data_IF_695031353132
#
_entry.id   IF_695031353132
#
_cell.length_a   1.000
_cell.length_b   1.000
_cell.length_c   1.000
_cell.angle_alpha   90.00
_cell.angle_beta   90.00
_cell.angle_gamma   90.00
#
_symmetry.space_group_name_H-M   'P 1'
#
loop_
_entity.id
_entity.type
_entity.pdbx_description
1 polymer ?
#
# COMPACT_ATOMS: atom_id res chain seq x y z
N UNK A 1 16.94 10.04 16.78
CA UNK A 1 17.52 11.05 17.30
C UNK A 1 16.34 12.23 16.88
N UNK A 2 16.16 12.93 15.86
CA UNK A 2 15.03 13.74 15.04
C UNK A 2 13.74 13.52 15.55
N UNK A 3 13.36 12.60 15.09
CA UNK A 3 12.48 11.99 14.97
C UNK A 3 11.45 11.86 16.86
N UNK A 4 12.78 10.78 17.44
CA UNK A 4 11.87 10.42 18.44
C UNK A 4 12.19 11.99 19.91
N UNK A 5 12.71 12.92 19.45
CA UNK A 5 13.14 14.19 20.39
C UNK A 5 12.12 14.72 19.95
N UNK A 6 11.59 15.06 18.60
CA UNK A 6 10.43 15.79 18.31
C UNK A 6 9.09 15.24 18.68
N UNK A 7 8.61 14.26 18.87
CA UNK A 7 7.54 12.82 18.85
C UNK A 7 7.38 12.57 20.80
N UNK A 8 9.10 13.11 21.29
CA UNK A 8 8.96 12.44 22.60
C UNK A 8 7.95 12.37 23.87
N UNK A 9 7.20 13.33 23.81
CA UNK A 9 5.88 13.51 24.77
C UNK A 9 5.07 12.64 23.74
N UNK A 10 5.30 12.37 22.46
CA UNK A 10 3.54 11.44 21.83
C UNK A 10 3.74 9.94 21.73
N UNK A 11 5.32 9.24 22.04
CA UNK A 11 5.76 8.42 21.98
C UNK A 11 5.87 7.65 23.14
N UNK A 12 5.53 6.08 23.20
CA UNK A 12 5.87 5.78 24.70
C UNK A 12 7.47 4.49 24.01
N UNK A 13 8.40 5.31 24.30
CA UNK A 13 9.50 4.59 23.07
C UNK A 13 9.78 3.28 23.52
N UNK A 14 9.14 2.74 24.47
CA UNK A 14 8.90 0.76 24.24
C UNK A 14 8.01 0.62 22.97
N UNK A 15 7.26 0.83 22.53
CA UNK A 15 6.67 0.69 21.61
C UNK A 15 6.67 1.27 20.22
N UNK A 16 7.68 2.25 19.68
CA UNK A 16 8.53 2.50 18.92
C UNK A 16 10.07 1.98 18.50
N UNK A 17 9.91 1.01 17.34
CA UNK A 17 10.79 0.45 16.66
C UNK A 17 11.39 1.39 15.52
N UNK A 18 12.40 1.60 15.53
CA UNK A 18 12.59 2.39 14.29
C UNK A 18 13.88 1.24 13.68
N UNK A 19 13.83 0.84 12.61
CA UNK A 19 15.05 -0.03 12.08
C UNK A 19 15.68 0.86 11.61
N UNK A 20 17.10 0.66 11.53
CA UNK A 20 18.20 0.97 11.02
C UNK A 20 18.05 1.17 9.31
N UNK A 21 18.66 1.94 8.40
CA UNK A 21 18.57 2.23 7.56
C UNK A 21 18.38 1.28 6.73
N UNK A 22 19.99 0.27 6.99
CA UNK A 22 19.55 -1.44 6.40
C UNK A 22 18.75 -2.36 6.39
N UNK A 23 18.03 -2.19 7.45
CA UNK A 23 16.85 -2.97 7.50
C UNK A 23 15.41 -2.43 7.05
N UNK A 24 15.08 -1.19 6.38
CA UNK A 24 14.48 -0.39 7.01
C UNK A 24 13.39 -0.61 5.21
N UNK A 25 13.08 -2.20 4.92
CA UNK A 25 12.44 -2.89 3.66
C UNK A 25 11.29 -2.38 4.26
N UNK A 26 10.55 -1.32 3.79
CA UNK A 26 8.80 -1.07 3.78
C UNK A 26 8.14 -2.72 3.29
N UNK A 27 7.97 -2.96 2.62
CA UNK A 27 7.08 -3.62 2.00
C UNK A 27 7.77 -5.21 2.93
N UNK A 28 8.52 -5.67 3.06
CA UNK A 28 8.95 -6.84 3.86
C UNK A 28 8.41 -6.71 5.55
N UNK A 29 8.34 -5.08 6.33
CA UNK A 29 7.65 -5.17 7.31
C UNK A 29 6.40 -5.24 7.20
N UNK A 30 5.67 -4.68 5.97
CA UNK A 30 3.82 -4.12 5.82
C UNK A 30 3.53 -5.77 5.76
N UNK A 31 4.03 -6.75 4.98
CA UNK A 31 3.79 -7.87 5.03
C UNK A 31 3.64 -8.91 6.46
N UNK A 32 4.19 -8.45 7.50
CA UNK A 32 4.28 -8.78 8.57
C UNK A 32 3.46 -8.18 10.06
N UNK A 33 3.18 -6.72 9.08
CA UNK A 33 2.28 -6.17 10.12
C UNK A 33 0.73 -6.36 10.09
N UNK A 34 -0.06 -6.09 11.36
CA UNK A 34 -1.46 -6.09 11.80
C UNK A 34 -2.07 -5.03 10.95
N UNK A 35 -1.58 -3.89 10.54
CA UNK A 35 -2.01 -2.46 9.68
C UNK A 35 -0.80 -2.31 9.26
N UNK A 36 -1.15 -1.52 8.12
CA UNK A 36 -0.38 -0.17 7.92
C UNK A 36 -0.87 1.29 7.70
N UNK A 37 -0.82 2.30 8.72
CA UNK A 37 -1.07 3.30 8.26
C UNK A 37 0.15 4.28 7.58
N UNK A 38 0.02 5.41 6.86
CA UNK A 38 0.68 6.26 6.17
C UNK A 38 -0.05 7.24 5.08
N UNK A 39 0.59 8.35 5.60
CA UNK A 39 0.11 9.91 4.65
C UNK A 39 0.47 9.16 3.25
N UNK A 40 1.23 8.78 2.76
CA UNK A 40 1.37 8.51 1.25
C UNK A 40 0.23 7.04 0.53
N UNK A 41 -0.03 6.92 -0.21
CA UNK A 41 -0.85 5.98 -1.02
C UNK A 41 -0.51 4.76 -1.30
N UNK A 42 1.12 5.27 -1.94
CA UNK A 42 2.25 3.77 -2.45
C UNK A 42 2.43 2.95 -1.06
N UNK A 43 2.63 2.64 0.34
CA UNK A 43 3.24 2.22 1.12
C UNK A 43 1.77 1.62 1.59
N UNK A 44 0.03 2.25 1.45
CA UNK A 44 -1.15 1.53 1.88
C UNK A 44 -1.54 0.80 0.79
N UNK A 45 -0.96 0.87 -0.31
CA UNK A 45 -1.06 0.17 -1.59
C UNK A 45 -0.26 -0.55 -1.68
N UNK A 46 1.13 -1.05 -1.36
CA UNK A 46 1.96 -2.51 -1.18
C UNK A 46 0.96 -3.02 0.29
N UNK A 47 0.92 -3.10 1.15
CA UNK A 47 0.15 -3.23 2.52
C UNK A 47 -0.79 -3.92 1.68
N UNK A 48 -1.92 -3.67 1.40
CA UNK A 48 -3.04 -4.12 0.84
C UNK A 48 -3.05 -5.64 -0.37
N UNK A 49 -1.63 -5.12 -1.34
CA UNK A 49 -1.29 -6.57 -2.08
C UNK A 49 -0.58 -7.32 -1.61
N UNK A 50 -0.40 -7.42 -0.27
CA UNK A 50 -0.23 -8.68 0.73
C UNK A 50 -0.96 -8.85 1.45
N UNK A 51 -2.23 -8.31 1.40
CA UNK A 51 -3.52 -8.37 1.89
C UNK A 51 -3.68 -8.41 3.37
N UNK A 52 -2.70 -7.04 3.52
CA UNK A 52 -2.57 -6.92 5.10
C UNK A 52 -3.05 -5.16 4.89
N UNK A 53 -4.10 -5.01 6.02
CA UNK A 53 -5.03 -3.71 6.06
C UNK A 53 -3.83 -2.32 6.48
N UNK A 54 -4.16 -1.57 5.08
CA UNK A 54 -3.55 -0.58 4.06
C UNK A 54 -4.82 0.72 4.53
N UNK A 55 -3.74 1.92 5.38
CA UNK A 55 -4.77 2.96 5.55
C UNK A 55 -3.65 3.80 5.23
N UNK A 56 -4.47 4.40 4.44
CA UNK A 56 -3.66 6.62 3.77
C UNK A 56 -4.54 7.07 4.61
N UNK A 57 -3.95 7.96 4.91
CA UNK A 57 -4.61 9.46 5.72
C UNK A 57 -4.08 10.35 4.54
N UNK A 58 -4.05 9.80 3.26
CA UNK A 58 -3.97 11.13 1.59
C UNK A 58 -5.17 11.60 1.91
N UNK A 59 -5.48 12.95 1.65
CA UNK A 59 -6.76 13.54 1.35
C UNK A 59 -7.76 13.74 0.28
N UNK A 60 -7.13 12.88 -0.71
CA UNK A 60 -8.02 12.50 -1.79
C UNK A 60 -7.85 10.75 -1.86
N UNK A 61 -9.69 10.24 -2.60
CA UNK A 61 -9.56 9.57 -2.63
C UNK A 61 -8.56 9.11 -4.37
N UNK A 62 -8.29 8.32 -4.23
CA UNK A 62 -7.31 8.02 -5.22
C UNK A 62 -7.83 7.00 -6.39
N UNK A 63 -8.14 6.84 -7.73
CA UNK A 63 -8.83 5.91 -8.65
C UNK A 63 -7.75 4.81 -8.52
N UNK A 64 -6.98 4.07 -8.14
CA UNK A 64 -6.22 3.09 -8.33
C UNK A 64 -6.46 2.84 -6.48
N UNK A 65 -6.80 3.16 -5.84
CA UNK A 65 -7.55 2.69 -4.56
C UNK A 65 -8.47 2.33 -4.17
N UNK A 66 -9.22 2.97 -5.29
CA UNK A 66 -10.90 2.55 -5.57
C UNK A 66 -11.15 0.99 -6.06
N UNK A 67 -9.99 0.97 -7.00
CA UNK A 67 -10.06 -0.15 -7.98
C UNK A 67 -9.40 -1.28 -7.07
N UNK A 68 -8.36 -1.14 -5.86
CA UNK A 68 -8.36 -2.27 -5.24
C UNK A 68 -9.25 -2.40 -4.12
N UNK A 69 -9.96 -1.92 -3.86
CA UNK A 69 -10.97 -1.99 -2.35
C UNK A 69 -11.75 -2.60 -3.37
N UNK A 70 -12.34 -2.00 -4.98
CA UNK A 70 -13.24 -3.02 -5.34
C UNK A 70 -13.11 -4.27 -5.90
N UNK A 71 -11.85 -4.71 -6.03
CA UNK A 71 -11.35 -6.12 -6.10
C UNK A 71 -11.29 -6.79 -4.64
N UNK A 72 -12.06 -6.71 -3.75
CA UNK A 72 -11.62 -6.81 -2.22
C UNK A 72 -10.80 -6.48 -1.84
N UNK A 73 -9.84 -5.81 -1.89
CA UNK A 73 -8.18 -5.55 -1.05
C UNK A 73 -8.11 -4.77 0.21
N UNK A 74 -7.94 -5.11 1.08
CA UNK A 74 -7.86 -4.36 2.39
C UNK A 74 -7.21 -2.58 2.34
N UNK A 75 -7.59 -2.10 1.40
CA UNK A 75 -6.82 -0.48 1.42
C UNK A 75 -8.23 0.40 1.71
N UNK A 76 -7.99 1.45 2.76
CA UNK A 76 -9.17 2.36 2.94
C UNK A 76 -8.41 3.86 3.14
N UNK A 77 -9.16 4.73 3.14
CA UNK A 77 -9.10 6.10 3.42
C UNK A 77 -9.40 6.48 5.03
N UNK A 78 -8.36 7.21 5.45
CA UNK A 78 -9.26 7.63 6.77
C UNK A 78 -8.81 8.68 7.25
N UNK A 79 -8.94 9.80 7.98
CA UNK A 79 -9.02 11.29 8.25
C UNK A 79 -9.07 11.40 9.81
N UNK A 80 -9.75 10.28 10.47
CA UNK A 80 -9.18 10.69 11.63
C UNK A 80 -8.85 9.33 12.41
N UNK A 81 -8.19 9.35 14.00
CA UNK A 81 -7.86 8.14 14.43
C UNK A 81 -9.04 7.07 15.14
N UNK A 82 -10.05 7.10 15.15
CA UNK A 82 -11.98 6.53 14.93
C UNK A 82 -12.00 5.65 14.18
N UNK A 83 -11.82 6.43 12.81
CA UNK A 83 -12.17 5.90 11.76
C UNK A 83 -10.59 4.73 11.06
N UNK A 84 -9.53 5.12 11.75
CA UNK A 84 -8.22 4.12 11.92
C UNK A 84 -8.57 2.75 12.38
N UNK A 85 -9.30 2.91 13.50
CA UNK A 85 -9.85 1.85 14.80
C UNK A 85 -10.51 1.30 13.87
N UNK A 86 -11.77 1.53 13.54
CA UNK A 86 -13.03 0.98 13.02
C UNK A 86 -12.45 0.07 11.89
N UNK A 87 -11.36 0.42 11.37
CA UNK A 87 -11.04 0.17 9.74
C UNK A 87 -9.93 -1.28 10.55
N UNK A 88 -9.33 -1.18 11.33
CA UNK A 88 -8.34 -2.46 11.78
C UNK A 88 -9.55 -3.57 12.60
N UNK A 89 -10.07 -2.91 13.49
CA UNK A 89 -11.15 -4.19 14.55
C UNK A 89 -12.30 -4.48 13.32
N UNK A 90 -12.48 -4.01 12.34
CA UNK A 90 -13.44 -4.86 11.38
C UNK A 90 -12.51 -5.66 10.01
N UNK A 91 -10.89 -5.55 9.86
CA UNK A 91 -10.14 -5.97 9.09
C UNK A 91 -9.51 -7.69 9.95
N UNK A 92 -9.63 -7.52 11.40
CA UNK A 92 -9.08 -8.32 11.76
C UNK A 92 -9.30 -9.71 12.01
N UNK A 93 -11.03 -10.32 11.79
CA UNK A 93 -11.24 -11.71 11.60
C UNK A 93 -10.77 -11.62 9.94
N UNK A 94 -10.64 -11.06 9.06
CA UNK A 94 -10.87 -11.54 7.78
C UNK A 94 -9.15 -11.07 7.03
N UNK A 95 -8.49 -11.41 7.88
CA UNK A 95 -6.88 -10.94 7.70
C UNK A 95 -6.43 -12.37 6.75
N UNK A 96 -6.71 -13.41 6.73
CA UNK A 96 -6.40 -14.95 6.21
C UNK A 96 -7.26 -15.12 4.79
N UNK A 97 -8.38 -14.68 4.36
CA UNK A 97 -9.28 -13.64 3.72
C UNK A 97 -8.85 -12.99 2.57
N UNK A 98 -8.34 -12.08 3.23
CA UNK A 98 -7.69 -10.76 2.56
C UNK A 98 -6.29 -11.28 1.91
N UNK A 99 -5.49 -12.39 2.62
CA UNK A 99 -4.39 -12.55 1.93
C UNK A 99 -3.99 -13.74 0.90
N UNK A 100 -5.22 -14.48 0.91
CA UNK A 100 -5.79 -15.07 -0.05
C UNK A 100 -6.09 -14.49 -0.92
N UNK A 101 -7.65 -13.64 -1.08
CA UNK A 101 -7.84 -12.71 -2.35
C UNK A 101 -6.54 -11.60 -2.66
N UNK A 102 -5.26 -11.32 -2.16
CA UNK A 102 -4.30 -10.64 -2.57
C UNK A 102 -3.62 -11.74 -3.44
N UNK A 103 -3.18 -12.92 -3.08
CA UNK A 103 -2.87 -13.96 -3.52
C UNK A 103 -2.91 -14.07 -5.05
N UNK A 104 -4.45 -14.13 -4.96
CA UNK A 104 -5.39 -14.62 -6.31
C UNK A 104 -5.25 -13.08 -7.19
N UNK A 105 -5.47 -12.20 -6.84
CA UNK A 105 -5.42 -10.88 -7.96
C UNK A 105 -4.23 -10.80 -8.15
N UNK A 106 -2.79 -11.25 -7.67
CA UNK A 106 -1.68 -10.77 -8.07
C UNK A 106 -1.60 -11.64 -9.31
N UNK A 107 -1.78 -12.93 -9.04
CA UNK A 107 -1.56 -13.86 -9.97
C UNK A 107 -2.11 -13.36 -11.13
N UNK A 108 -3.13 -12.84 -11.55
CA UNK A 108 -4.24 -12.15 -12.41
C UNK A 108 -3.69 -11.56 -13.18
N UNK A 109 -3.35 -10.21 -12.63
CA UNK A 109 -2.31 -9.23 -12.84
C UNK A 109 -1.63 -9.34 -14.22
N UNK A 110 -1.56 -8.51 -15.09
CA UNK A 110 -1.18 -8.57 -16.32
C UNK A 110 0.48 -7.94 -15.49
N UNK A 111 1.36 -8.18 -16.39
CA UNK A 111 2.87 -7.58 -15.82
C UNK A 111 2.84 -5.98 -16.24
N UNK A 112 2.85 -4.79 -15.46
CA UNK A 112 2.80 -3.40 -16.32
C UNK A 112 3.83 -3.36 -17.40
N UNK A 113 5.10 -3.69 -17.50
CA UNK A 113 6.25 -3.55 -18.26
C UNK A 113 5.58 -3.95 -20.23
N UNK A 114 4.82 -5.11 -19.47
CA UNK A 114 4.02 -5.78 -20.99
C UNK A 114 3.39 -4.73 -21.72
N UNK A 115 2.19 -4.41 -21.27
CA UNK A 115 1.71 -2.67 -21.78
C UNK A 115 2.17 -1.55 -22.55
N UNK A 116 3.29 -1.46 -21.49
CA UNK A 116 4.34 -0.20 -21.79
C UNK A 116 4.92 -0.95 -23.02
N UNK A 117 5.73 -1.77 -23.20
CA UNK A 117 6.07 -2.47 -24.07
C UNK A 117 5.87 -2.40 -25.45
N UNK A 118 4.47 -2.87 -25.27
CA UNK A 118 3.70 -2.92 -26.65
C UNK A 118 3.01 -0.94 -27.25
N UNK A 119 3.03 -0.48 -25.84
CA UNK A 119 2.48 0.86 -26.56
C UNK A 119 3.96 1.48 -27.00
N UNK A 120 5.23 1.69 -26.57
CA UNK A 120 6.65 1.78 -27.17
C UNK A 120 6.82 1.43 -28.40
N UNK A 121 6.64 0.33 -28.98
CA UNK A 121 6.77 -0.20 -30.15
C UNK A 121 5.38 0.15 -30.97
N UNK A 122 4.44 0.60 -30.78
CA UNK A 122 3.17 1.33 -31.69
C UNK A 122 3.83 2.60 -32.15
N UNK A 123 4.29 3.28 -30.62
CA UNK A 123 5.17 4.72 -31.36
C UNK A 123 5.99 5.06 -32.18
N UNK A 124 7.35 3.58 -32.00
CA UNK A 124 8.27 3.27 -32.99
C UNK A 124 7.74 3.17 -34.27
N UNK A 125 6.99 2.58 -34.59
CA UNK A 125 6.22 1.95 -36.17
C UNK A 125 5.89 3.23 -36.83
N UNK A 126 5.23 4.10 -35.57
CA UNK A 126 4.04 5.67 -36.48
C UNK A 126 5.31 6.27 -36.91
N UNK A 127 6.92 6.66 -35.73
CA UNK A 127 7.77 7.70 -36.22
C UNK A 127 8.35 7.02 -37.37
N UNK A 128 8.78 5.51 -37.63
CA UNK A 128 9.32 5.30 -38.98
C UNK A 128 8.83 5.47 -40.12
N UNK A 129 7.38 5.90 -40.64
CA UNK A 129 6.97 5.84 -41.75
C UNK A 129 7.39 7.56 -42.16
N UNK A 130 8.25 8.20 -41.86
CA UNK A 130 8.38 9.61 -42.38
C UNK A 130 10.01 10.11 -42.54
N UNK A 131 10.39 9.73 -43.59
CA UNK A 131 11.75 9.82 -44.40
C UNK A 131 11.60 9.32 -45.82
#
# INVERSE_FOLDING_TARGET
>A
AYIEERLRNHIEKERVIIPTVEKAIGPALAKHALAVITGGGTIAREAALYGVPGVTLFPLELPVDRCLSSLGLPIKRASSVEEIMSIIDNAENDIELFIAKAKEIIANMEPPQKTLLEILREVENRGGGGC
#
